data_IF_820365437880
#
_entry.id   IF_820365437880
#
_cell.length_a   1.000
_cell.length_b   1.000
_cell.length_c   1.000
_cell.angle_alpha   90.00
_cell.angle_beta   90.00
_cell.angle_gamma   90.00
#
_symmetry.space_group_name_H-M   'P 1'
#
loop_
_entity.id
_entity.type
_entity.pdbx_description
1 polymer ?
#
# COMPACT_ATOMS: atom_id res chain seq x y z
N UNK A 1 -9.83 1.99 -18.53
CA UNK A 1 -11.51 0.85 -17.97
C UNK A 1 -10.75 -0.55 -19.07
N UNK A 2 -10.01 -0.90 -19.59
CA UNK A 2 -9.91 -2.78 -20.12
C UNK A 2 -8.57 -3.20 -19.34
N UNK A 3 -7.48 -2.43 -18.77
CA UNK A 3 -7.12 -2.95 -18.18
C UNK A 3 -7.11 -3.47 -16.37
N UNK A 4 -8.24 -2.51 -15.67
CA UNK A 4 -9.06 -3.05 -14.43
C UNK A 4 -9.49 -4.73 -15.07
N UNK A 5 -10.32 -4.35 -16.26
CA UNK A 5 -10.83 -5.67 -16.23
C UNK A 5 -9.82 -6.83 -16.81
N UNK A 6 -9.52 -6.46 -17.25
CA UNK A 6 -7.76 -7.54 -17.28
C UNK A 6 -7.23 -8.05 -16.42
N UNK A 7 -7.11 -7.21 -15.12
CA UNK A 7 -6.48 -7.65 -13.95
C UNK A 7 -7.12 -8.24 -13.08
N UNK A 8 -8.89 -7.98 -13.19
CA UNK A 8 -9.55 -8.82 -12.55
C UNK A 8 -9.80 -9.67 -12.66
N UNK A 9 -9.74 -10.25 -14.27
CA UNK A 9 -9.52 -11.49 -15.26
C UNK A 9 -8.81 -12.08 -15.09
N UNK A 10 -7.21 -11.69 -14.36
CA UNK A 10 -6.39 -12.69 -14.05
C UNK A 10 -6.49 -13.13 -12.97
N UNK A 11 -7.18 -12.61 -12.13
CA UNK A 11 -7.48 -13.29 -10.51
C UNK A 11 -8.82 -13.81 -10.50
N UNK A 12 -8.77 -15.19 -10.70
CA UNK A 12 -9.85 -16.43 -10.60
C UNK A 12 -10.95 -16.15 -9.38
N UNK A 13 -10.53 -15.52 -8.42
CA UNK A 13 -11.70 -15.52 -7.46
C UNK A 13 -12.22 -14.08 -7.36
N UNK A 14 -11.95 -13.26 -8.17
CA UNK A 14 -12.91 -11.97 -8.48
C UNK A 14 -13.64 -12.30 -10.31
N UNK A 15 -13.60 -13.10 -10.79
CA UNK A 15 -14.36 -13.51 -12.03
C UNK A 15 -15.79 -13.82 -11.35
N UNK A 16 -15.59 -14.91 -10.76
CA UNK A 16 -16.84 -15.37 -10.27
C UNK A 16 -18.13 -14.18 -9.76
N UNK A 17 -18.19 -13.36 -9.46
CA UNK A 17 -19.13 -12.75 -9.15
C UNK A 17 -20.28 -12.17 -9.63
N UNK A 18 -21.71 -12.56 -9.80
CA UNK A 18 -22.69 -11.82 -10.16
C UNK A 18 -22.88 -10.54 -10.42
N UNK A 19 -23.26 -10.04 -11.64
CA UNK A 19 -23.26 -8.63 -11.76
C UNK A 19 -24.78 -8.24 -11.14
N UNK A 20 -24.90 -7.43 -10.66
CA UNK A 20 -26.12 -6.61 -9.90
C UNK A 20 -25.36 -5.37 -9.28
N UNK A 21 -26.34 -4.04 -9.33
CA UNK A 21 -25.88 -2.53 -9.45
C UNK A 21 -25.92 -1.84 -8.13
N UNK A 22 -26.74 -2.83 -7.16
CA UNK A 22 -26.22 -2.46 -5.77
C UNK A 22 -25.40 -2.93 -4.96
N UNK A 23 -24.37 -3.71 -5.05
CA UNK A 23 -23.50 -4.47 -4.32
C UNK A 23 -22.08 -3.44 -4.30
N UNK A 24 -21.62 -3.44 -3.13
CA UNK A 24 -20.29 -2.77 -3.20
C UNK A 24 -18.92 -4.08 -3.86
N UNK A 25 -18.28 -3.27 -4.35
CA UNK A 25 -17.34 -4.42 -5.26
C UNK A 25 -16.19 -4.99 -4.48
N UNK A 26 -15.94 -4.22 -3.16
CA UNK A 26 -15.15 -4.62 -1.76
C UNK A 26 -15.44 -4.53 -0.46
N UNK A 27 -15.88 -5.30 -0.02
CA UNK A 27 -15.72 -5.10 1.79
C UNK A 27 -14.82 -5.72 2.24
N UNK A 28 -14.17 -4.43 2.99
CA UNK A 28 -13.12 -4.63 3.26
C UNK A 28 -12.97 -3.94 4.86
N UNK A 29 -12.25 -5.20 6.00
CA UNK A 29 -11.58 -4.58 7.18
C UNK A 29 -10.44 -3.65 6.71
N UNK A 30 -10.51 -2.93 7.54
CA UNK A 30 -9.52 -1.95 7.64
C UNK A 30 -8.24 -1.59 8.59
N UNK A 31 -8.22 -2.12 9.57
CA UNK A 31 -7.62 -2.69 10.40
C UNK A 31 -8.38 -3.87 11.29
N UNK A 32 -6.88 -5.03 11.35
CA UNK A 32 -7.64 -5.94 12.34
C UNK A 32 -7.77 -5.21 13.96
N UNK A 33 -8.90 -5.87 14.35
CA UNK A 33 -9.46 -5.36 15.35
C UNK A 33 -8.99 -6.21 16.89
N UNK A 34 -8.76 -6.01 17.71
CA UNK A 34 -7.53 -7.08 18.80
C UNK A 34 -9.19 -7.50 19.70
N UNK A 35 -9.64 -6.61 19.70
CA UNK A 35 -11.02 -6.35 20.84
C UNK A 35 -11.93 -7.39 20.51
N UNK A 36 -12.50 -7.41 18.79
CA UNK A 36 -13.43 -8.51 18.20
C UNK A 36 -12.62 -9.82 17.98
N UNK A 37 -13.03 -11.18 18.08
CA UNK A 37 -12.79 -12.40 17.46
C UNK A 37 -12.63 -11.81 16.11
N UNK A 38 -11.96 -12.77 15.37
CA UNK A 38 -11.81 -12.66 13.98
C UNK A 38 -12.49 -13.65 13.29
N UNK A 39 -13.25 -14.90 13.86
CA UNK A 39 -14.20 -15.33 13.70
C UNK A 39 -15.33 -15.16 13.45
N UNK A 40 -15.91 -14.03 14.38
CA UNK A 40 -16.83 -13.47 14.18
C UNK A 40 -16.88 -11.87 13.24
N UNK A 41 -16.07 -11.22 13.37
CA UNK A 41 -15.97 -10.26 12.06
C UNK A 41 -16.01 -11.14 10.47
N UNK A 42 -15.42 -12.43 10.15
CA UNK A 42 -15.57 -12.76 9.24
C UNK A 42 -16.35 -13.49 9.06
N UNK A 43 -17.59 -14.57 9.78
CA UNK A 43 -18.80 -15.00 9.61
C UNK A 43 -19.65 -13.55 9.46
N UNK A 44 -19.61 -12.15 9.86
CA UNK A 44 -20.44 -11.40 9.34
C UNK A 44 -20.17 -11.04 8.29
N UNK A 45 -18.84 -10.98 7.65
CA UNK A 45 -18.29 -10.34 6.35
C UNK A 45 -19.04 -11.91 5.10
N UNK A 46 -19.14 -12.92 5.54
CA UNK A 46 -19.53 -13.86 4.81
C UNK A 46 -20.72 -13.91 4.58
N UNK A 47 -22.07 -13.51 5.46
CA UNK A 47 -23.39 -13.49 5.57
C UNK A 47 -23.64 -12.05 4.52
N UNK A 48 -22.90 -11.16 4.41
CA UNK A 48 -22.77 -10.29 3.13
C UNK A 48 -22.84 -10.82 1.97
N UNK A 49 -21.50 -11.49 1.58
CA UNK A 49 -21.21 -12.19 0.76
C UNK A 49 -22.10 -12.56 0.18
N UNK A 50 -23.09 -14.14 1.04
CA UNK A 50 -23.78 -14.95 0.67
C UNK A 50 -25.25 -13.96 0.34
N UNK A 51 -25.36 -13.22 1.02
CA UNK A 51 -26.60 -12.06 0.62
C UNK A 51 -26.53 -11.12 -0.46
N UNK A 52 -25.24 -11.09 -0.98
CA UNK A 52 -24.89 -10.73 -2.62
C UNK A 52 -24.95 -9.01 -2.19
N UNK A 53 -24.46 -8.42 -0.90
CA UNK A 53 -24.61 -7.51 -0.56
C UNK A 53 -22.73 -6.89 -0.78
N UNK A 54 -21.82 -7.45 -0.94
CA UNK A 54 -20.54 -7.59 -1.67
C UNK A 54 -20.34 -8.52 -2.21
N UNK A 55 -19.51 -8.34 -3.70
CA UNK A 55 -18.94 -9.13 -4.36
C UNK A 55 -17.99 -9.82 -4.09
N UNK A 56 -16.83 -9.21 -3.52
CA UNK A 56 -15.51 -9.89 -3.07
C UNK A 56 -15.34 -9.13 -1.91
N UNK A 57 -14.51 -9.95 -0.83
CA UNK A 57 -13.38 -9.61 0.39
C UNK A 57 -12.54 -9.20 0.23
N UNK A 58 -12.32 -8.34 1.19
CA UNK A 58 -10.32 -7.85 1.09
C UNK A 58 -10.40 -7.63 2.47
N UNK A 59 -9.32 -7.00 2.92
CA UNK A 59 -8.17 -6.43 4.60
C UNK A 59 -7.00 -5.68 4.15
N UNK A 60 -7.09 -4.44 4.55
CA UNK A 60 -5.96 -3.88 4.91
C UNK A 60 -5.60 -4.05 6.22
N UNK A 61 -4.05 -3.43 6.08
CA UNK A 61 -2.98 -3.66 6.62
C UNK A 61 -2.87 -4.80 7.61
N UNK A 62 -3.35 -5.81 7.43
CA UNK A 62 -2.50 -7.05 8.05
C UNK A 62 -1.67 -7.98 7.79
N UNK A 63 -1.06 -8.07 9.26
CA UNK A 63 0.47 -8.52 9.09
C UNK A 63 0.28 -10.18 9.38
N UNK A 64 1.66 -10.84 9.98
CA UNK A 64 1.90 -12.18 10.03
C UNK A 64 0.78 -12.80 10.78
N UNK A 65 0.45 -11.93 12.43
CA UNK A 65 -0.20 -12.30 13.84
C UNK A 65 -1.49 -12.33 12.99
N UNK A 66 -2.16 -11.49 12.04
CA UNK A 66 -3.24 -11.12 11.32
C UNK A 66 -3.99 -12.13 10.38
N UNK A 67 -2.74 -12.24 9.78
CA UNK A 67 -3.01 -13.27 8.19
C UNK A 67 -3.08 -14.39 8.76
N UNK A 68 -2.26 -14.98 10.38
CA UNK A 68 -2.41 -16.10 11.14
C UNK A 68 -3.53 -16.58 11.25
N UNK A 69 -4.35 -15.34 12.33
CA UNK A 69 -5.85 -15.43 12.69
C UNK A 69 -6.50 -15.56 11.69
N UNK A 70 -6.73 -15.20 10.01
CA UNK A 70 -7.68 -15.10 9.50
C UNK A 70 -7.49 -16.58 9.18
N UNK A 71 -6.19 -17.07 8.48
CA UNK A 71 -6.32 -18.61 8.48
C UNK A 71 -6.97 -19.58 9.42
N UNK A 72 -6.53 -19.11 10.26
CA UNK A 72 -7.07 -20.49 11.56
C UNK A 72 -8.85 -20.44 11.34
N UNK A 73 -9.44 -19.20 10.77
CA UNK A 73 -10.70 -19.43 10.87
C UNK A 73 -11.35 -20.17 9.64
N UNK A 74 -10.81 -20.65 9.21
CA UNK A 74 -10.87 -21.31 7.37
C UNK A 74 -11.04 -20.62 6.73
N UNK A 75 -11.66 -19.26 6.58
CA UNK A 75 -12.53 -18.38 5.62
C UNK A 75 -11.84 -17.83 4.83
N UNK A 76 -10.21 -17.60 5.11
CA UNK A 76 -9.01 -16.91 4.37
C UNK A 76 -9.23 -17.29 2.62
N UNK A 77 -9.68 -18.28 2.20
CA UNK A 77 -10.17 -18.10 0.83
C UNK A 77 -11.01 -17.40 0.43
N UNK A 78 -12.26 -16.53 0.99
CA UNK A 78 -12.80 -15.72 0.40
C UNK A 78 -12.43 -14.24 -0.15
N UNK A 79 -11.38 -14.32 0.44
CA UNK A 79 -10.50 -12.80 1.14
C UNK A 79 -9.85 -12.79 -0.60
N UNK A 80 -9.69 -12.06 -1.56
CA UNK A 80 -9.05 -11.25 -2.77
C UNK A 80 -7.67 -10.73 -2.29
N UNK A 81 -7.44 -9.59 -1.64
CA UNK A 81 -6.51 -8.94 -1.68
C UNK A 81 -6.63 -8.14 -0.30
N UNK A 82 -4.97 -7.81 -0.22
CA UNK A 82 -4.33 -7.44 1.22
C UNK A 82 -4.27 -5.55 0.89
N UNK A 83 -4.99 -4.52 1.46
CA UNK A 83 -4.31 -3.38 0.44
C UNK A 83 -3.51 -2.95 1.95
N UNK A 84 -2.20 -2.48 1.58
CA UNK A 84 -1.32 -1.89 2.09
C UNK A 84 -0.54 -0.89 1.61
N UNK A 85 0.05 0.13 2.62
CA UNK A 85 0.79 0.69 2.24
C UNK A 85 2.34 0.63 1.55
N UNK A 86 2.32 0.96 -0.08
CA UNK A 86 3.69 0.92 -0.41
C UNK A 86 3.75 1.68 -1.37
N UNK A 87 5.02 2.07 -1.81
CA UNK A 87 5.68 2.84 -2.87
C UNK A 87 7.28 3.00 -2.69
N UNK A 88 7.86 3.41 -3.71
CA UNK A 88 9.78 3.85 -3.54
C UNK A 88 9.78 3.86 -2.44
N UNK A 89 9.37 4.93 -1.62
CA UNK A 89 10.33 5.21 -0.20
C UNK A 89 9.61 3.95 1.26
N UNK A 90 8.45 3.98 0.78
CA UNK A 90 7.64 3.21 2.10
C UNK A 90 7.71 1.57 1.57
N UNK A 91 8.99 0.53 1.88
CA UNK A 91 9.13 -0.81 1.49
C UNK A 91 9.30 -1.21 2.98
N UNK A 92 8.68 -1.15 3.73
CA UNK A 92 8.87 -1.88 5.10
C UNK A 92 7.79 -3.29 5.16
N UNK A 93 7.20 -3.24 3.99
CA UNK A 93 6.20 -4.42 4.19
C UNK A 93 7.12 -5.56 3.69
N UNK A 94 8.06 -5.52 2.88
CA UNK A 94 8.64 -6.52 1.83
C UNK A 94 9.55 -6.89 3.14
N UNK A 95 10.08 -6.95 4.45
CA UNK A 95 10.69 -7.78 5.32
C UNK A 95 9.51 -9.14 5.44
N UNK A 96 8.16 -8.79 5.99
CA UNK A 96 7.76 -9.91 6.73
C UNK A 96 5.98 -9.64 6.11
N UNK A 97 5.47 -8.73 5.46
CA UNK A 97 3.79 -8.48 5.40
C UNK A 97 3.69 -8.75 4.20
N UNK A 98 4.28 -8.34 3.20
CA UNK A 98 4.37 -8.95 1.33
C UNK A 98 4.42 -10.37 1.46
N UNK A 99 5.96 -11.21 1.59
CA UNK A 99 5.60 -12.84 1.62
C UNK A 99 4.71 -12.94 2.22
N UNK A 100 4.05 -12.89 3.54
CA UNK A 100 3.19 -13.38 4.36
C UNK A 100 1.74 -13.39 3.57
N UNK A 101 1.47 -11.95 2.90
CA UNK A 101 0.50 -11.89 2.48
C UNK A 101 0.28 -12.85 0.91
N UNK A 102 1.17 -12.85 0.09
CA UNK A 102 1.82 -13.53 -1.20
C UNK A 102 1.54 -15.20 -0.78
N UNK A 103 1.87 -15.61 0.54
CA UNK A 103 2.01 -16.85 0.98
C UNK A 103 0.81 -17.78 1.00
N UNK A 104 -0.33 -16.39 1.57
CA UNK A 104 -1.72 -16.39 1.77
C UNK A 104 -2.58 -16.65 0.30
N UNK A 105 -1.89 -16.71 -0.50
CA UNK A 105 -2.75 -16.73 -2.43
C UNK A 105 -3.70 -15.03 -2.60
N UNK A 106 -2.78 -13.89 -1.57
CA UNK A 106 -3.61 -12.44 -2.05
C UNK A 106 -3.48 -11.71 -3.03
N UNK A 107 -3.57 -10.96 -3.76
CA UNK A 107 -3.31 -10.25 -4.61
C UNK A 107 -2.81 -8.67 -3.59
N UNK A 108 -1.62 -7.80 -3.66
CA UNK A 108 -1.70 -6.68 -3.01
C UNK A 108 -2.29 -5.46 -3.56
N UNK A 109 -3.18 -4.67 -2.88
CA UNK A 109 -3.46 -2.93 -3.57
C UNK A 109 -2.74 -2.29 -2.97
N UNK A 110 -1.99 -1.84 -3.17
CA UNK A 110 -0.89 -0.71 -3.42
C UNK A 110 -1.30 1.24 -2.45
N UNK A 111 -1.77 1.07 -1.52
CA UNK A 111 -2.17 2.90 -1.26
C UNK A 111 -0.99 3.64 -0.71
N UNK A 112 -0.73 5.12 -1.17
CA UNK A 112 0.15 5.61 -0.28
C UNK A 112 0.85 6.20 -1.74
N UNK A 113 0.77 5.36 -2.45
CA UNK A 113 1.54 4.86 -3.87
C UNK A 113 2.62 6.03 -3.94
N UNK A 114 2.08 7.57 -4.00
CA UNK A 114 2.78 8.69 -4.14
C UNK A 114 3.64 9.34 -2.86
N UNK A 115 3.20 8.58 -2.04
CA UNK A 115 4.24 8.97 -0.66
C UNK A 115 3.69 10.55 0.16
N UNK A 116 1.88 10.42 -0.25
CA UNK A 116 1.59 11.69 0.04
C UNK A 116 2.18 12.92 -0.76
N UNK A 117 2.78 12.98 -2.14
CA UNK A 117 2.87 13.88 -2.95
C UNK A 117 4.62 14.27 -2.90
N UNK A 118 5.40 13.16 -1.92
CA UNK A 118 6.60 13.55 -2.20
C UNK A 118 7.23 12.67 -3.54
N UNK A 119 6.59 12.04 -4.23
CA UNK A 119 6.65 11.20 -5.55
C UNK A 119 5.96 12.32 -6.67
N UNK A 120 5.77 13.20 -6.35
CA UNK A 120 5.51 14.29 -7.53
C UNK A 120 6.40 15.10 -7.31
N UNK A 121 7.40 15.13 -6.72
CA UNK A 121 8.81 16.05 -6.85
C UNK A 121 8.00 17.68 -6.58
N UNK A 122 7.23 17.83 -6.12
CA UNK A 122 6.65 19.17 -5.94
C UNK A 122 7.17 19.79 -4.45
N UNK A 123 8.02 18.93 -3.83
CA UNK A 123 8.53 18.98 -2.54
C UNK A 123 9.76 18.81 -2.26
N UNK A 124 10.72 19.84 -2.42
CA UNK A 124 12.37 19.86 -2.53
C UNK A 124 12.87 19.59 -0.93
N UNK A 125 12.50 19.87 -0.41
CA UNK A 125 13.06 19.82 1.08
C UNK A 125 11.66 20.02 2.11
N UNK A 126 11.82 19.02 3.71
CA UNK A 126 10.66 19.35 4.59
C UNK A 126 10.14 20.37 4.98
N UNK A 127 10.82 21.30 5.08
CA UNK A 127 9.58 22.43 5.33
C UNK A 127 8.79 22.73 4.46
N UNK A 128 8.90 22.66 2.78
CA UNK A 128 7.44 22.94 1.85
C UNK A 128 6.80 21.80 2.26
N UNK A 129 6.90 20.78 2.79
CA UNK A 129 6.08 20.06 2.80
C UNK A 129 4.73 20.49 4.29
N UNK A 130 3.63 20.57 3.78
CA UNK A 130 2.76 21.00 5.28
C UNK A 130 2.81 20.00 6.24
N UNK A 131 2.45 21.17 7.02
CA UNK A 131 2.34 19.86 9.00
C UNK A 131 1.53 19.05 8.63
N UNK A 132 0.61 19.23 8.07
CA UNK A 132 -0.47 18.30 8.20
C UNK A 132 -0.21 17.02 7.10
N UNK A 133 0.49 16.99 6.33
CA UNK A 133 0.87 15.91 5.56
C UNK A 133 2.69 15.19 6.58
N UNK A 134 3.05 15.60 7.56
CA UNK A 134 4.08 15.40 8.32
C UNK A 134 3.53 14.61 9.31
N UNK A 135 2.61 13.50 8.83
CA UNK A 135 2.32 12.24 9.71
C UNK A 135 2.91 10.85 9.66
N UNK A 136 3.56 10.58 9.06
CA UNK A 136 4.49 9.50 8.80
C UNK A 136 5.37 9.70 9.32
N UNK A 137 5.93 8.24 9.46
CA UNK A 137 7.41 7.47 10.18
C UNK A 137 8.62 8.47 9.07
N UNK A 138 8.32 8.81 8.11
CA UNK A 138 9.46 9.81 7.44
C UNK A 138 9.85 10.81 8.10
N UNK A 139 9.10 11.58 9.16
CA UNK A 139 9.20 12.69 9.62
C UNK A 139 9.32 12.60 11.43
N UNK A 140 10.48 13.10 11.27
CA UNK A 140 10.77 13.37 13.29
C UNK A 140 9.46 14.15 13.74
N UNK A 141 8.93 14.17 14.92
CA UNK A 141 8.08 14.65 15.21
C UNK A 141 8.12 15.99 15.63
N UNK A 142 9.10 16.66 15.61
CA UNK A 142 9.69 18.26 15.39
C UNK A 142 9.84 18.80 14.28
N UNK A 143 9.57 18.26 13.52
CA UNK A 143 8.93 18.90 12.00
C UNK A 143 7.87 18.92 11.64
N UNK A 144 6.79 18.09 12.33
CA UNK A 144 5.55 17.90 11.97
C UNK A 144 4.19 17.22 12.99
N UNK A 145 3.56 16.79 12.77
CA UNK A 145 2.73 16.24 13.97
C UNK A 145 2.62 14.83 13.74
N UNK A 146 3.91 13.96 13.31
CA UNK A 146 3.83 12.72 13.99
C UNK A 146 3.56 12.03 15.15
N UNK A 147 2.99 10.93 15.23
CA UNK A 147 2.93 10.95 16.76
C UNK A 147 3.86 9.63 17.11
N UNK A 148 4.85 8.78 15.87
CA UNK A 148 5.09 7.87 16.33
C UNK A 148 6.32 7.72 17.61
N UNK A 149 7.30 8.65 17.94
CA UNK A 149 8.55 8.90 19.06
C UNK A 149 9.22 8.30 17.99
N UNK A 150 9.94 8.04 17.37
CA UNK A 150 11.12 7.88 16.97
C UNK A 150 11.72 8.78 15.70
N UNK A 151 13.07 8.36 15.50
CA UNK A 151 13.69 9.79 14.67
C UNK A 151 13.02 9.24 13.09
N UNK A 152 12.91 10.36 12.04
CA UNK A 152 12.10 10.67 11.21
C UNK A 152 13.60 10.25 9.70
N UNK A 153 13.23 9.76 8.66
CA UNK A 153 14.08 9.45 8.03
C UNK A 153 14.11 10.58 6.76
N UNK A 154 13.63 11.72 6.81
CA UNK A 154 13.65 12.98 5.86
C UNK A 154 15.34 13.00 5.28
N UNK A 155 16.26 13.04 5.53
CA UNK A 155 17.31 12.76 4.84
C UNK A 155 17.46 12.12 3.90
N UNK A 156 17.25 10.91 4.06
CA UNK A 156 17.02 9.38 3.29
C UNK A 156 16.32 9.93 2.12
N UNK A 157 14.86 10.07 2.37
CA UNK A 157 13.61 10.43 2.23
C UNK A 157 14.08 11.56 0.59
N UNK A 158 14.56 13.01 1.21
CA UNK A 158 14.92 14.40 0.42
C UNK A 158 15.92 13.53 -0.78
N UNK A 159 16.88 13.48 -0.19
CA UNK A 159 18.00 12.36 -1.22
C UNK A 159 17.67 11.75 -2.58
N UNK A 160 16.12 10.74 -2.10
CA UNK A 160 16.21 9.73 -2.88
C UNK A 160 15.22 10.64 -3.41
N UNK A 161 14.68 11.54 -3.15
CA UNK A 161 13.49 12.13 -4.28
C UNK A 161 14.51 12.76 -5.29
N UNK A 162 15.58 13.57 -5.00
CA UNK A 162 15.84 14.28 -5.84
C UNK A 162 16.83 13.52 -6.81
N UNK A 163 17.31 11.98 -5.82
CA UNK A 163 17.94 11.37 -7.34
C UNK A 163 16.79 10.64 -8.14
N UNK A 164 15.59 10.57 -7.87
CA UNK A 164 14.88 9.92 -8.51
C UNK A 164 14.12 10.93 -9.32
N UNK A 165 13.86 12.00 -9.01
CA UNK A 165 13.64 13.34 -10.42
C UNK A 165 14.66 13.57 -11.34
N UNK A 166 16.01 13.24 -10.93
CA UNK A 166 16.94 13.28 -11.83
C UNK A 166 16.47 11.77 -13.05
N UNK A 167 16.70 11.01 -12.55
CA UNK A 167 16.32 9.54 -13.09
C UNK A 167 14.94 9.69 -13.91
N UNK A 168 14.38 10.20 -13.52
CA UNK A 168 12.56 10.50 -14.45
C UNK A 168 13.38 11.70 -15.82
N UNK A 169 13.94 12.27 -15.30
CA UNK A 169 14.16 13.34 -16.32
C UNK A 169 15.26 12.48 -17.51
N UNK A 170 16.00 12.07 -17.34
CA UNK A 170 16.90 10.98 -18.35
C UNK A 170 15.83 10.07 -18.76
N UNK A 171 14.84 9.85 -18.28
CA UNK A 171 14.13 8.76 -19.13
C UNK A 171 12.72 9.43 -19.83
N UNK A 172 13.21 10.81 -19.47
CA UNK A 172 11.73 11.91 -20.26
C UNK A 172 10.21 11.04 -20.11
N UNK A 173 10.69 11.03 -18.39
CA UNK A 173 8.61 10.87 -17.62
C UNK A 173 9.23 11.50 -16.44
N UNK A 174 7.74 11.49 -15.66
CA UNK A 174 7.42 12.15 -14.38
C UNK A 174 8.10 11.47 -13.72
N UNK A 175 8.25 11.96 -12.60
CA UNK A 175 8.41 11.16 -11.07
C UNK A 175 7.17 10.08 -10.98
N UNK A 176 5.91 10.24 -10.84
CA UNK A 176 4.60 9.83 -10.98
C UNK A 176 4.24 8.29 -11.54
N UNK A 177 4.84 9.01 -12.96
CA UNK A 177 4.88 7.59 -13.94
C UNK A 177 5.67 6.66 -13.34
N UNK A 178 7.40 6.95 -12.31
CA UNK A 178 7.86 6.11 -12.18
C UNK A 178 7.26 5.56 -11.03
N UNK A 179 7.29 6.02 -9.97
CA UNK A 179 6.71 5.28 -9.23
C UNK A 179 5.55 4.60 -9.65
N UNK A 180 4.69 4.64 -9.83
CA UNK A 180 2.98 3.98 -10.28
C UNK A 180 3.80 2.91 -11.14
N UNK A 181 4.49 2.76 -12.38
CA UNK A 181 5.21 2.03 -13.28
C UNK A 181 5.75 1.04 -12.80
N UNK A 182 6.63 1.18 -11.72
CA UNK A 182 7.27 0.22 -10.25
C UNK A 182 6.45 -0.38 -9.42
N UNK A 183 5.56 0.42 -9.44
CA UNK A 183 4.63 -0.79 -8.35
C UNK A 183 3.93 -1.76 -9.23
N UNK A 184 3.25 -1.58 -10.72
CA UNK A 184 2.96 -2.19 -11.63
C UNK A 184 3.70 -2.82 -12.32
N UNK A 185 4.88 -3.12 -12.03
CA UNK A 185 5.74 -4.01 -12.68
C UNK A 185 6.11 -5.01 -11.61
N UNK A 186 5.30 -4.97 -10.36
CA UNK A 186 5.51 -6.15 -9.25
C UNK A 186 4.58 -7.49 -9.90
N UNK A 187 4.59 -8.61 -9.74
CA UNK A 187 3.56 -9.53 -9.73
C UNK A 187 2.74 -9.23 -8.81
N UNK A 188 2.92 -9.29 -7.32
CA UNK A 188 1.85 -9.17 -6.47
C UNK A 188 1.09 -8.25 -5.96
N UNK A 189 1.45 -6.93 -7.25
CA UNK A 189 0.65 -5.64 -7.38
C UNK A 189 -0.63 -5.60 -7.96
N UNK A 190 -1.95 -6.18 -7.75
CA UNK A 190 -3.04 -6.28 -9.00
C UNK A 190 -3.46 -5.00 -9.16
N UNK A 191 -3.73 -3.60 -8.16
CA UNK A 191 -3.93 -2.64 -8.39
C UNK A 191 -3.26 -1.73 -7.49
N UNK A 192 -2.97 -0.41 -7.84
CA UNK A 192 -2.44 0.96 -7.63
C UNK A 192 -3.65 2.11 -6.74
N UNK A 193 -3.90 2.54 -5.80
CA UNK A 193 -4.76 3.29 -4.94
C UNK A 193 -3.91 4.68 -5.12
N UNK A 194 -4.30 5.83 -6.47
CA UNK A 194 -3.21 6.97 -6.26
C UNK A 194 -4.31 8.03 -6.14
N UNK A 195 -3.85 9.01 -5.16
CA UNK A 195 -4.59 10.41 -4.94
C UNK A 195 -4.29 11.28 -6.16
N UNK A 196 -5.21 12.34 -6.46
CA UNK A 196 -5.39 12.96 -6.99
C UNK A 196 -6.25 14.20 -6.81
N UNK A 197 -5.91 15.85 -7.08
CA UNK A 197 -6.43 16.84 -6.85
C UNK A 197 -7.08 17.65 -7.88
N UNK A 198 -6.12 16.93 -9.25
CA UNK A 198 -7.40 17.93 -10.12
C UNK A 198 -7.17 16.96 -11.15
N UNK A 199 -8.02 16.96 -12.45
CA UNK A 199 -8.21 16.05 -13.64
C UNK A 199 -6.90 15.80 -13.85
N UNK A 200 -5.71 16.61 -14.12
CA UNK A 200 -4.90 16.79 -14.59
C UNK A 200 -3.23 15.57 -14.42
N UNK A 201 -3.69 15.09 -12.91
CA UNK A 201 -3.23 14.44 -11.96
C UNK A 201 -3.51 13.36 -12.12
N UNK A 202 -4.76 13.06 -12.54
CA UNK A 202 -5.45 11.88 -12.99
C UNK A 202 -5.32 11.22 -14.01
N UNK A 203 -4.98 11.97 -15.06
CA UNK A 203 -4.30 11.77 -16.73
C UNK A 203 -2.66 11.52 -16.47
N UNK A 204 -1.96 11.93 -15.79
CA UNK A 204 -0.61 11.73 -15.09
C UNK A 204 -0.47 10.26 -14.46
N UNK A 205 -1.63 10.38 -14.00
CA UNK A 205 -1.02 9.04 -12.86
C UNK A 205 -1.97 7.66 -13.88
N UNK A 206 -2.80 8.12 -14.56
CA UNK A 206 -3.04 6.83 -15.55
C UNK A 206 -1.88 6.81 -16.65
N UNK A 207 -1.26 7.85 -17.06
CA UNK A 207 0.12 7.26 -18.04
C UNK A 207 1.13 6.32 -17.50
N UNK A 208 1.09 5.91 -15.59
CA UNK A 208 2.13 5.19 -15.34
C UNK A 208 1.85 4.10 -15.52
N UNK A 209 0.60 3.53 -15.30
CA UNK A 209 0.09 2.60 -15.52
C UNK A 209 0.40 2.07 -17.05
N UNK A 210 0.15 2.65 -18.49
CA UNK A 210 0.54 2.98 -19.25
C UNK A 210 2.24 3.00 -19.38
N UNK A 211 2.95 3.40 -18.63
CA UNK A 211 4.38 3.74 -18.50
C UNK A 211 5.30 2.58 -18.89
N UNK A 212 6.22 1.83 -20.39
CA UNK A 212 6.71 0.87 -20.11
C UNK A 212 8.17 1.32 -19.81
N UNK A 213 8.09 1.74 -18.32
CA UNK A 213 9.61 1.34 -17.53
C UNK A 213 10.42 0.35 -17.71
N UNK A 214 11.69 0.29 -18.66
CA UNK A 214 12.64 -0.67 -18.94
C UNK A 214 13.23 -1.28 -17.15
N UNK A 215 13.19 -2.21 -17.58
CA UNK A 215 13.65 -3.05 -16.19
C UNK A 215 14.73 -2.96 -15.54
N UNK A 216 15.96 -2.10 -16.37
CA UNK A 216 17.12 -1.88 -16.07
C UNK A 216 16.83 -0.34 -14.91
N UNK A 217 15.78 0.26 -15.53
CA UNK A 217 15.48 1.64 -14.71
C UNK A 217 14.87 1.25 -13.07
N UNK A 218 13.76 0.24 -13.66
CA UNK A 218 13.22 -0.38 -12.23
C UNK A 218 14.05 -1.06 -11.12
N UNK A 219 15.17 -1.32 -11.70
CA UNK A 219 16.32 -2.21 -10.71
C UNK A 219 17.52 -1.25 -10.11
N UNK A 220 17.67 0.01 -11.12
CA UNK A 220 17.67 1.48 -10.55
C UNK A 220 17.36 2.19 -9.63
N UNK A 221 16.48 2.77 -9.96
CA UNK A 221 15.33 3.08 -8.47
C UNK A 221 15.25 2.49 -7.25
N UNK A 222 14.87 0.75 -7.74
CA UNK A 222 14.88 -0.17 -6.87
C UNK A 222 16.05 0.05 -5.62
N UNK A 223 16.76 0.30 -6.12
CA UNK A 223 18.21 0.13 -5.49
C UNK A 223 18.53 1.28 -4.84
N UNK A 224 18.52 2.38 -5.89
CA UNK A 224 18.56 3.71 -5.10
C UNK A 224 17.93 4.00 -3.64
N UNK A 225 16.50 3.21 -3.78
CA UNK A 225 15.28 3.60 -2.84
C UNK A 225 15.71 2.26 -1.47
N UNK A 226 16.56 1.48 -1.51
CA UNK A 226 17.13 0.64 -0.41
C UNK A 226 17.67 1.79 0.88
N UNK A 227 18.70 2.47 1.07
CA UNK A 227 18.85 3.27 1.96
C UNK A 227 17.55 4.02 2.93
N UNK A 228 16.52 4.35 1.79
CA UNK A 228 15.55 4.63 2.92
C UNK A 228 14.64 3.61 3.73
N UNK A 229 14.65 2.34 2.86
CA UNK A 229 13.95 1.13 3.53
C UNK A 229 15.01 0.70 4.77
N UNK A 230 16.09 0.69 4.44
CA UNK A 230 16.94 0.19 5.66
C UNK A 230 16.54 1.51 6.55
N UNK A 231 16.82 2.24 6.58
CA UNK A 231 16.35 3.23 7.57
C UNK A 231 15.12 3.67 7.96
N UNK A 232 14.20 3.08 7.43
CA UNK A 232 13.09 2.51 8.27
C UNK A 232 13.24 1.37 8.97
N UNK A 233 13.40 0.35 8.81
CA UNK A 233 13.42 -0.95 9.37
C UNK A 233 12.06 -1.82 9.05
N UNK A 234 12.13 -2.71 9.68
CA UNK A 234 11.40 -3.60 10.13
C UNK A 234 9.87 -3.40 10.00
N UNK A 235 9.43 -2.15 10.96
CA UNK A 235 8.18 -1.84 11.81
C UNK A 235 7.21 -1.38 10.29
N UNK A 236 6.51 -2.43 9.77
CA UNK A 236 5.35 -1.96 8.46
C UNK A 236 4.11 -0.87 8.92
N UNK A 237 4.05 -0.51 10.00
CA UNK A 237 2.85 0.65 10.34
C UNK A 237 3.90 1.54 9.97
N UNK A 238 3.00 2.65 8.90
CA UNK A 238 3.53 3.90 8.62
C UNK A 238 3.37 4.82 9.33
N UNK A 239 2.82 5.21 10.33
CA UNK A 239 2.27 6.06 10.84
C UNK A 239 2.47 6.07 12.63
N UNK A 240 2.56 4.59 13.38
CA UNK A 240 3.59 4.39 14.40
C UNK A 240 4.46 3.92 14.71
N UNK A 241 5.55 4.40 15.70
CA UNK A 241 6.70 3.58 16.01
C UNK A 241 6.35 1.99 16.35
N UNK A 242 7.50 1.20 16.70
CA UNK A 242 7.75 -0.24 16.92
C UNK A 242 6.23 -0.70 18.04
N UNK A 243 6.92 0.45 19.55
CA UNK A 243 5.68 -0.10 20.40
C UNK A 243 4.79 0.40 20.51
N UNK A 244 4.30 0.85 19.58
CA UNK A 244 2.85 1.27 19.01
C UNK A 244 2.12 0.50 17.84
N UNK A 245 2.91 0.01 17.15
CA UNK A 245 2.71 -0.64 16.07
C UNK A 245 1.13 -1.51 16.06
N UNK A 246 0.50 -1.18 15.02
CA UNK A 246 -0.91 -1.86 15.08
C UNK A 246 -0.87 -3.08 13.95
N UNK A 247 0.60 -3.87 13.42
CA UNK A 247 0.76 -5.16 12.91
C UNK A 247 1.08 -5.94 14.34
N UNK A 248 1.27 -5.71 15.58
CA UNK A 248 1.73 -6.68 16.22
C UNK A 248 0.46 -7.64 16.91
N UNK A 249 1.11 -8.43 17.64
CA UNK A 249 -0.25 -9.22 18.13
C UNK A 249 -0.89 -8.82 18.99
N UNK A 250 -2.25 -9.22 19.42
CA UNK A 250 -3.30 -8.94 20.11
C UNK A 250 -2.61 -8.53 21.26
N UNK A 251 -2.38 -7.60 22.28
CA UNK A 251 -1.74 -6.84 23.54
C UNK A 251 -3.21 -7.63 24.30
N UNK A 252 -2.87 -8.76 24.96
CA UNK A 252 -3.49 -9.52 26.02
C UNK A 252 -4.30 -8.49 27.14
N UNK A 253 -5.22 -8.37 27.04
CA UNK A 253 -6.08 -7.19 27.62
C UNK A 253 -5.43 -7.97 29.18
N UNK A 254 -4.94 -6.53 30.12
CA UNK A 254 -4.33 -7.06 31.43
C UNK A 254 -5.75 -6.71 32.08
#
# INVERSE_FOLDING_TARGET
TAYWAQNMAANSKMQSAPAASSSLCVGSIHWPNPEVPMEETVEALDSLLQAGKVRCLGISNFGPTSLGLLKATGYADLFAVNQLPYNLLWRAIEYEVLPATVNMGLGLVAYSSLAQGLLTGVYSKVQEVPNYLKVTRFYDAKHGVAEHGEAGCETEVFAAVEALKEIAAHQKTSLPELAIGWLLAKDEVVSVLSGARTPDEVIQNVHGADAAVRTQVLEEITRLTEKVKEKIGSNPDMWMGAEKSRYGAPRASQ
#
